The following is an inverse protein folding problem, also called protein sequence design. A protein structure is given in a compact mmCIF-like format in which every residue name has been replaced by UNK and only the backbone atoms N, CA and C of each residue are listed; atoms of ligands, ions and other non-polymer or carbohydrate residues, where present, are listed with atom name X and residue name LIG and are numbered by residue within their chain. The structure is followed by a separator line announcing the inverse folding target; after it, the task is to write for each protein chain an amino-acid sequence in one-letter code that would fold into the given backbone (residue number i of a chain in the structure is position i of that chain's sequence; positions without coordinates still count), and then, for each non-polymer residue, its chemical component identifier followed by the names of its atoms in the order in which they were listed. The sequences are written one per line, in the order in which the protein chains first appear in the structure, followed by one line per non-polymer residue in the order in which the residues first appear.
data_IF_410901405409
#
_entry.id   IF_410901405409
#
_cell.length_a   1.000
_cell.length_b   1.000
_cell.length_c   1.000
_cell.angle_alpha   90.00
_cell.angle_beta   90.00
_cell.angle_gamma   90.00
#
_symmetry.space_group_name_H-M   'P 1'
#
loop_
_entity.id
_entity.type
_entity.pdbx_description
1 polymer ?
#
# COMPACT_ATOMS: atom_id res chain seq x y z
N UNK A 1 -28.54 -19.33 -0.87
CA UNK A 1 -27.93 -18.51 -1.96
C UNK A 1 -27.23 -17.13 -1.76
N UNK A 2 -28.07 -16.66 -0.79
CA UNK A 2 -27.62 -15.01 -0.45
C UNK A 2 -26.29 -15.57 0.89
N UNK A 3 -26.33 -16.25 1.18
CA UNK A 3 -25.78 -16.56 2.44
C UNK A 3 -24.25 -16.56 1.92
N UNK A 4 -24.23 -17.43 0.89
CA UNK A 4 -22.68 -17.74 -0.15
C UNK A 4 -22.24 -16.37 -0.60
N UNK A 5 -22.83 -15.67 -1.50
CA UNK A 5 -22.78 -14.74 -2.13
C UNK A 5 -22.37 -13.86 -0.83
N UNK A 6 -22.74 -13.25 -0.18
CA UNK A 6 -22.26 -12.77 1.39
C UNK A 6 -21.09 -12.91 1.90
N UNK A 7 -20.89 -14.36 1.99
CA UNK A 7 -19.53 -15.33 2.22
C UNK A 7 -17.98 -15.01 1.71
N UNK A 8 -18.46 -15.27 0.03
CA UNK A 8 -17.70 -14.40 -0.88
C UNK A 8 -17.22 -13.10 -0.51
N UNK A 9 -17.76 -12.39 -0.91
CA UNK A 9 -18.11 -10.95 -0.44
C UNK A 9 -17.03 -10.60 0.70
N UNK A 10 -17.34 -11.34 1.62
CA UNK A 10 -16.61 -10.92 3.31
C UNK A 10 -15.06 -11.55 2.65
N UNK A 11 -15.03 -12.89 2.02
CA UNK A 11 -13.82 -13.13 1.54
C UNK A 11 -12.94 -12.12 0.46
N UNK A 12 -13.37 -11.61 -0.45
CA UNK A 12 -12.96 -11.05 -1.19
C UNK A 12 -12.04 -9.33 -0.32
N UNK A 13 -13.32 -8.91 0.40
CA UNK A 13 -12.45 -7.86 1.67
C UNK A 13 -11.33 -8.26 2.18
N UNK A 14 -11.46 -9.76 2.57
CA UNK A 14 -10.16 -9.78 3.44
C UNK A 14 -8.92 -10.08 2.55
N UNK A 15 -9.10 -10.54 1.79
CA UNK A 15 -8.12 -10.65 0.60
C UNK A 15 -7.40 -9.26 0.06
N UNK A 16 -8.44 -8.23 -0.21
CA UNK A 16 -8.09 -6.94 -0.52
C UNK A 16 -7.13 -6.19 0.66
N UNK A 17 -7.82 -6.29 1.57
CA UNK A 17 -7.16 -5.76 2.98
C UNK A 17 -5.93 -5.79 2.84
N UNK A 18 -5.30 -7.30 2.94
CA UNK A 18 -4.27 -7.95 3.19
C UNK A 18 -3.32 -7.64 2.16
N UNK A 19 -3.56 -7.83 1.05
CA UNK A 19 -3.05 -7.11 -0.27
C UNK A 19 -2.92 -5.35 -0.11
N UNK A 20 -3.13 -4.58 0.69
CA UNK A 20 -2.97 -3.56 0.40
C UNK A 20 -2.19 -3.57 1.79
N UNK A 21 -2.28 -3.88 2.81
CA UNK A 21 -1.40 -4.30 4.08
C UNK A 21 0.09 -5.07 3.55
N UNK A 22 -0.08 -5.75 2.47
CA UNK A 22 1.56 -5.88 1.72
C UNK A 22 1.69 -4.75 1.22
N UNK A 23 1.23 -4.83 0.51
CA UNK A 23 1.71 -2.92 -0.35
C UNK A 23 2.05 -2.01 0.43
N UNK A 24 1.34 -1.56 1.37
CA UNK A 24 2.14 -0.38 3.01
C UNK A 24 3.38 -1.17 3.54
N UNK A 25 3.42 -2.20 3.86
CA UNK A 25 4.59 -2.90 4.61
C UNK A 25 6.00 -2.98 3.10
N UNK A 26 6.09 -3.34 2.00
CA UNK A 26 7.05 -3.15 1.19
C UNK A 26 7.37 -1.78 0.78
N UNK A 27 6.24 -0.63 0.84
CA UNK A 27 6.66 0.44 0.40
C UNK A 27 7.64 0.72 1.82
N UNK A 28 7.07 0.70 3.00
CA UNK A 28 7.58 1.20 4.42
C UNK A 28 9.16 0.56 4.25
N UNK A 29 9.27 -0.88 4.32
CA UNK A 29 10.57 -1.07 3.60
C UNK A 29 11.34 -0.63 2.90
N UNK A 30 11.37 0.27 1.61
CA UNK A 30 11.98 0.43 0.97
C UNK A 30 12.04 1.81 1.07
N UNK A 31 10.93 2.98 1.94
CA UNK A 31 11.15 4.19 2.56
C UNK A 31 12.30 4.87 2.85
N UNK A 32 13.28 4.02 2.99
CA UNK A 32 14.86 4.85 3.58
C UNK A 32 15.43 5.07 2.22
N UNK A 33 15.05 4.59 1.29
CA UNK A 33 15.80 4.63 0.24
C UNK A 33 15.22 6.03 -0.48
N UNK A 34 13.99 6.47 -0.52
CA UNK A 34 12.71 8.05 -0.70
C UNK A 34 14.25 8.68 0.20
N UNK A 35 14.46 8.65 1.29
CA UNK A 35 15.17 9.70 2.44
C UNK A 35 16.40 9.61 2.02
N UNK A 36 17.41 8.65 1.24
CA UNK A 36 18.50 9.05 0.57
C UNK A 36 18.45 9.30 -0.15
N UNK A 37 17.36 9.94 -1.28
CA UNK A 37 17.33 10.54 -2.77
C UNK A 37 17.85 9.23 -3.52
N UNK A 38 17.83 7.85 -3.80
CA UNK A 38 18.74 6.98 -3.95
C UNK A 38 17.31 6.38 -4.86
N UNK A 39 16.05 6.82 -5.21
CA UNK A 39 14.67 6.46 -5.50
C UNK A 39 13.67 7.19 -5.78
N UNK A 40 13.16 7.30 -6.39
CA UNK A 40 11.63 8.34 -6.72
C UNK A 40 10.87 7.02 -5.52
N UNK A 41 9.55 8.00 -4.93
CA UNK A 41 8.51 7.02 -4.76
C UNK A 41 7.87 6.31 -5.86
N UNK A 42 7.96 6.97 -6.65
CA UNK A 42 7.07 6.23 -8.16
C UNK A 42 7.96 4.94 -8.46
N UNK A 43 9.26 5.12 -8.33
CA UNK A 43 10.14 4.06 -8.70
C UNK A 43 9.89 2.43 -7.65
N UNK A 44 9.55 2.89 -6.47
CA UNK A 44 8.85 2.04 -5.40
C UNK A 44 7.49 1.42 -5.88
N UNK A 45 6.62 2.28 -6.22
CA UNK A 45 5.64 1.82 -6.24
C UNK A 45 5.48 0.88 -7.72
N UNK A 46 6.44 1.69 -8.25
CA UNK A 46 5.94 0.50 -9.72
C UNK A 46 6.51 -0.33 -9.33
N UNK A 47 7.75 -0.80 -8.52
CA UNK A 47 8.27 -2.15 -8.22
C UNK A 47 7.47 -3.24 -7.84
N UNK A 48 6.55 -2.64 -6.52
CA UNK A 48 5.84 -3.18 -5.94
C UNK A 48 4.71 -3.89 -6.66
N UNK A 49 3.85 -2.79 -7.80
CA UNK A 49 3.11 -3.17 -8.67
C UNK A 49 3.66 -4.18 -9.62
N UNK A 50 4.94 -4.64 -9.97
CA UNK A 50 5.30 -5.71 -10.77
C UNK A 50 5.60 -6.76 -10.09
N UNK A 51 5.67 -6.81 -8.56
CA UNK A 51 5.91 -7.78 -7.39
C UNK A 51 4.60 -8.39 -7.68
N UNK A 52 3.36 -7.67 -7.60
CA UNK A 52 2.31 -8.32 -7.09
C UNK A 52 1.29 -8.71 -8.39
N UNK A 53 1.93 -8.09 -9.60
CA UNK A 53 1.04 -8.18 -11.06
C UNK A 53 -0.16 -7.36 -11.15
N UNK A 54 0.20 -5.89 -10.49
CA UNK A 54 -1.04 -4.86 -10.67
C UNK A 54 -0.18 -4.02 -10.94
N UNK A 55 -1.52 -2.79 -11.18
CA UNK A 55 -0.73 -1.65 -12.24
C UNK A 55 -0.45 -0.36 -10.87
N UNK A 56 0.43 0.66 -11.02
CA UNK A 56 0.75 1.40 -10.22
C UNK A 56 -0.15 2.36 -9.38
N UNK A 57 -1.16 2.38 -10.02
CA UNK A 57 -2.00 3.10 -9.63
C UNK A 57 -3.39 2.38 -8.22
N UNK A 58 -3.04 0.83 -8.27
CA UNK A 58 -3.47 0.05 -7.62
C UNK A 58 -3.09 -0.06 -6.12
N UNK A 59 -1.14 0.18 -5.92
CA UNK A 59 -0.55 0.40 -5.14
C UNK A 59 -0.69 1.45 -4.61
N UNK A 60 -0.62 2.76 -5.55
CA UNK A 60 -0.87 4.50 -4.98
C UNK A 60 -1.92 4.29 -4.13
N UNK A 61 -3.55 3.73 -4.82
CA UNK A 61 -4.62 3.76 -3.76
C UNK A 61 -4.55 3.50 -2.74
N UNK A 62 -3.81 2.06 -2.46
CA UNK A 62 -3.51 1.44 -1.13
C UNK A 62 -2.95 2.52 0.06
N UNK A 63 -1.65 3.10 -0.55
CA UNK A 63 -1.06 4.09 0.10
C UNK A 63 -1.51 5.15 0.42
N UNK A 64 -2.52 5.62 -0.32
CA UNK A 64 -3.29 6.79 -0.53
C UNK A 64 -4.53 6.74 1.10
N UNK A 65 -4.88 5.16 1.10
CA UNK A 65 -6.02 4.82 1.31
C UNK A 65 -5.13 4.71 2.82
N UNK A 66 -4.12 4.25 3.38
CA UNK A 66 -3.58 4.03 4.82
C UNK A 66 -3.07 5.68 5.32
N UNK A 67 -3.07 6.62 4.31
CA UNK A 67 -1.94 7.90 4.64
C UNK A 67 -0.36 7.76 4.16
N UNK A 68 0.09 7.19 3.93
CA UNK A 68 1.30 6.52 3.36
C UNK A 68 2.09 7.67 2.63
N UNK A 69 1.37 7.91 1.72
CA UNK A 69 1.56 8.88 0.41
C UNK A 69 0.11 9.37 0.21
N UNK A 70 0.88 10.77 0.44
CA UNK A 70 0.14 12.50 0.29
C UNK A 70 0.24 12.98 -0.71
N UNK A 71 1.43 13.09 -1.32
CA UNK A 71 1.71 13.69 -3.12
C UNK A 71 2.65 14.03 -3.26
N UNK A 72 3.23 14.41 -4.68
CA UNK A 72 4.56 13.86 -4.61
C UNK A 72 5.37 15.25 -3.50
N UNK A 73 4.90 15.98 -2.93
CA UNK A 73 5.48 17.27 -2.01
C UNK A 73 5.34 16.25 -0.80
N UNK A 74 4.64 15.47 -0.53
CA UNK A 74 4.63 14.33 0.41
C UNK A 74 4.82 12.88 0.07
N UNK A 75 5.62 12.57 -0.19
CA UNK A 75 5.49 11.05 -1.04
C UNK A 75 5.70 9.84 0.52
N UNK A 76 6.15 10.55 1.81
CA UNK A 76 5.92 9.55 2.35
C UNK A 76 6.00 10.23 3.88
N UNK A 77 4.34 9.71 4.32
CA UNK A 77 3.51 10.74 5.49
C UNK A 77 4.34 9.87 6.55
N UNK A 78 5.41 10.32 7.66
CA UNK A 78 5.31 10.06 8.90
C UNK A 78 4.70 9.61 9.59
N UNK A 79 3.21 10.46 10.05
CA UNK A 79 1.92 10.17 10.25
C UNK A 79 1.26 8.53 10.25
N UNK A 80 0.79 8.90 8.88
CA UNK A 80 0.80 7.13 8.23
C UNK A 80 1.26 5.98 8.54
N UNK A 81 2.43 6.37 8.43
CA UNK A 81 3.90 5.01 8.39
C UNK A 81 3.44 4.51 10.40
N UNK A 82 3.21 5.71 10.98
CA UNK A 82 3.32 5.43 12.38
C UNK A 82 2.33 4.95 12.63
N UNK A 83 1.02 5.28 12.22
CA UNK A 83 0.04 4.78 12.47
C UNK A 83 -0.19 3.21 11.69
N UNK A 84 0.52 2.85 10.76
CA UNK A 84 0.28 1.48 10.18
C UNK A 84 0.93 0.60 11.15
N UNK A 85 2.19 1.18 11.72
CA UNK A 85 2.85 0.13 12.60
C UNK A 85 2.18 0.48 13.75
N UNK A 86 2.00 0.75 14.49
CA UNK A 86 0.81 0.62 15.72
C UNK A 86 -0.28 -0.68 15.61
N UNK A 87 -0.35 -0.70 14.25
CA UNK A 87 -1.56 -1.16 13.89
C UNK A 87 -1.58 -3.04 13.64
N UNK A 88 -0.20 -3.24 13.66
CA UNK A 88 0.43 -4.34 13.32
C UNK A 88 1.17 -5.19 14.59
#
# INVERSE_FOLDING_TARGET
MNEKILNSGTKFQKLKQERIEHFCHDYITFSPEIKANQTSAWQIICGIAEKYEVTPNTVLTALRKKNLYCGKSNPLCQEGVDEFLKSL
#
